data_IF_878672805941
#
_entry.id   IF_878672805941
#
_cell.length_a   1.000
_cell.length_b   1.000
_cell.length_c   1.000
_cell.angle_alpha   90.00
_cell.angle_beta   90.00
_cell.angle_gamma   90.00
#
_symmetry.space_group_name_H-M   'P 1'
#
loop_
_entity.id
_entity.type
_entity.pdbx_description
1 polymer ?
#
# COMPACT_ATOMS: atom_id res chain seq x y z
N UNK A 1 -7.49 -34.83 16.08
CA UNK A 1 -9.20 -35.25 16.56
C UNK A 1 -9.32 -36.41 17.71
N UNK A 2 -9.97 -35.60 19.24
CA UNK A 2 -10.07 -36.68 20.11
C UNK A 2 -11.46 -36.64 20.54
N UNK A 3 -12.44 -38.35 20.34
CA UNK A 3 -13.75 -37.84 20.64
C UNK A 3 -13.29 -38.11 22.10
N UNK A 4 -14.45 -37.86 23.10
CA UNK A 4 -14.92 -37.94 24.38
C UNK A 4 -15.66 -39.03 24.58
N UNK A 5 -16.05 -40.16 25.05
CA UNK A 5 -16.38 -41.32 25.19
C UNK A 5 -17.79 -41.48 25.63
N UNK A 6 -17.94 -39.85 26.53
CA UNK A 6 -19.31 -39.70 26.92
C UNK A 6 -20.21 -38.60 26.86
N UNK A 7 -19.89 -37.73 25.70
CA UNK A 7 -20.38 -37.00 24.99
C UNK A 7 -19.96 -37.20 23.36
N UNK A 8 -21.34 -36.94 22.51
CA UNK A 8 -20.78 -37.40 21.42
C UNK A 8 -20.18 -35.74 20.64
N UNK A 9 -19.30 -35.28 21.17
CA UNK A 9 -18.72 -33.81 21.22
C UNK A 9 -17.30 -34.15 20.46
N UNK A 10 -17.27 -33.69 19.40
CA UNK A 10 -15.78 -34.08 18.64
C UNK A 10 -15.07 -32.35 18.94
N UNK A 11 -14.08 -32.58 19.78
CA UNK A 11 -13.34 -31.43 20.18
C UNK A 11 -11.66 -31.71 18.88
N UNK A 12 -11.71 -30.49 18.69
CA UNK A 12 -10.27 -30.67 17.91
C UNK A 12 -9.09 -29.76 18.36
N UNK A 13 -7.88 -30.45 18.89
CA UNK A 13 -7.10 -30.12 19.40
C UNK A 13 -6.32 -29.68 18.28
N UNK A 14 -5.11 -28.54 18.50
CA UNK A 14 -3.82 -28.44 17.49
C UNK A 14 -2.56 -27.72 18.37
N UNK A 15 -1.44 -28.23 17.78
CA UNK A 15 -0.77 -27.51 18.23
C UNK A 15 -0.38 -25.86 18.42
N UNK A 16 -0.63 -25.76 17.13
CA UNK A 16 -0.63 -23.89 16.96
C UNK A 16 -2.15 -23.16 17.44
N UNK A 17 -1.71 -21.61 17.44
CA UNK A 17 -2.72 -21.13 18.07
C UNK A 17 -4.12 -20.95 16.77
N UNK A 18 -5.12 -22.20 17.31
CA UNK A 18 -6.24 -22.12 16.46
C UNK A 18 -7.23 -22.12 17.65
N UNK A 19 -8.38 -21.36 16.88
CA UNK A 19 -9.88 -20.91 17.37
C UNK A 19 -10.58 -22.20 17.19
N UNK A 20 -10.84 -22.89 18.43
CA UNK A 20 -11.84 -23.97 18.59
C UNK A 20 -13.40 -23.79 17.82
N UNK A 21 -13.73 -22.69 18.13
CA UNK A 21 -15.02 -21.94 17.51
C UNK A 21 -14.55 -21.99 15.62
N UNK A 22 -13.90 -21.21 15.08
CA UNK A 22 -14.13 -21.52 13.74
C UNK A 22 -13.02 -22.21 12.80
N UNK A 23 -12.26 -22.94 13.80
CA UNK A 23 -10.86 -24.05 12.77
C UNK A 23 -10.13 -22.83 12.38
N UNK A 24 -9.88 -22.05 12.21
CA UNK A 24 -8.61 -20.55 12.19
C UNK A 24 -7.36 -20.76 12.87
N UNK A 25 -6.33 -21.40 12.22
CA UNK A 25 -5.05 -21.33 12.52
C UNK A 25 -4.24 -20.43 12.56
N UNK A 26 -3.71 -19.98 13.54
CA UNK A 26 -2.68 -18.73 13.21
C UNK A 26 -1.27 -19.32 13.11
N UNK A 27 -0.22 -19.15 12.87
CA UNK A 27 1.33 -19.21 12.46
C UNK A 27 1.67 -18.96 14.47
N UNK A 28 2.59 -19.73 14.98
CA UNK A 28 3.27 -19.08 15.76
C UNK A 28 3.62 -17.69 15.62
N UNK A 29 3.94 -16.25 16.58
CA UNK A 29 4.37 -15.37 16.45
C UNK A 29 5.86 -15.29 16.19
N UNK A 30 6.64 -15.02 14.89
CA UNK A 30 7.74 -14.78 15.37
C UNK A 30 8.41 -13.29 14.86
N UNK A 31 9.30 -12.80 15.32
CA UNK A 31 9.58 -11.26 15.62
C UNK A 31 9.33 -10.53 13.99
N UNK A 32 9.44 -11.32 12.69
CA UNK A 32 9.16 -11.32 11.33
C UNK A 32 7.65 -11.04 11.21
N UNK A 33 7.09 -11.55 11.73
CA UNK A 33 5.51 -10.82 12.21
C UNK A 33 5.12 -9.53 12.14
N UNK A 34 6.15 -9.24 13.00
CA UNK A 34 5.73 -7.91 13.46
C UNK A 34 6.66 -6.43 12.61
N UNK A 35 6.85 -6.60 11.74
CA UNK A 35 8.52 -6.17 10.60
C UNK A 35 7.44 -6.03 9.27
N UNK A 36 7.27 -4.79 9.16
CA UNK A 36 6.57 -4.22 7.77
C UNK A 36 7.16 -4.20 6.74
N UNK A 37 8.92 -5.11 7.11
CA UNK A 37 9.97 -4.77 5.99
C UNK A 37 10.36 -6.06 5.54
N UNK A 38 9.39 -7.38 6.10
CA UNK A 38 9.63 -9.06 6.27
C UNK A 38 8.00 -8.76 5.26
N UNK A 39 8.08 -10.27 4.27
CA UNK A 39 7.44 -10.45 3.42
C UNK A 39 6.16 -11.02 4.28
N UNK A 40 6.46 -11.95 5.60
CA UNK A 40 6.34 -12.20 6.71
C UNK A 40 5.08 -11.73 7.41
N UNK A 41 5.51 -10.25 7.48
CA UNK A 41 4.81 -9.53 8.57
C UNK A 41 3.88 -8.03 7.77
N UNK A 42 4.39 -7.95 6.26
CA UNK A 42 4.16 -6.87 5.57
C UNK A 42 2.76 -7.29 5.21
N UNK A 43 1.97 -6.10 5.24
CA UNK A 43 0.55 -5.97 4.45
C UNK A 43 1.08 -6.49 2.56
N UNK A 44 0.21 -7.37 2.16
CA UNK A 44 0.25 -8.26 0.55
C UNK A 44 -0.18 -7.14 0.32
N UNK A 45 -1.48 -6.28 0.16
CA UNK A 45 -1.80 -5.05 -0.83
C UNK A 45 -0.62 -4.36 -1.27
N UNK A 46 -0.52 -3.87 0.14
CA UNK A 46 0.69 -2.49 -0.09
C UNK A 46 2.14 -2.76 0.06
N UNK A 47 2.46 -4.34 -0.17
CA UNK A 47 3.94 -4.36 0.23
C UNK A 47 4.85 -4.09 1.41
N UNK A 48 3.88 -3.26 2.40
CA UNK A 48 4.65 -2.49 3.72
C UNK A 48 4.58 -1.20 3.74
N UNK A 49 4.05 -0.74 2.29
CA UNK A 49 4.31 0.61 2.32
C UNK A 49 3.11 1.55 2.95
N UNK A 50 1.73 0.88 3.74
CA UNK A 50 0.78 1.44 3.62
C UNK A 50 0.04 2.22 3.31
N UNK A 51 0.41 2.70 2.05
CA UNK A 51 -0.57 3.47 0.77
C UNK A 51 -0.24 2.45 -0.91
N UNK A 52 -0.85 2.80 -1.62
CA UNK A 52 -1.47 2.06 -2.90
C UNK A 52 -1.42 3.11 -3.37
N UNK A 53 -1.16 2.81 -5.19
CA UNK A 53 -1.41 3.89 -6.48
C UNK A 53 -2.34 3.36 -6.81
N UNK A 54 -3.55 4.20 -7.16
CA UNK A 54 -5.07 4.16 -7.23
C UNK A 54 -4.83 4.60 -8.62
N UNK A 55 -5.86 4.57 -9.82
CA UNK A 55 -6.45 5.56 -11.03
C UNK A 55 -7.06 6.38 -10.56
N UNK A 56 -6.49 7.61 -11.06
CA UNK A 56 -7.28 9.08 -10.76
C UNK A 56 -8.37 9.42 -12.96
N UNK A 57 -9.43 9.31 -12.30
CA UNK A 57 -10.21 9.41 -13.67
C UNK A 57 -9.55 10.53 -14.13
N UNK A 58 -9.94 11.49 -13.16
CA UNK A 58 -9.93 12.83 -13.23
C UNK A 58 -8.50 13.10 -14.19
N UNK A 59 -7.18 12.64 -13.67
CA UNK A 59 -6.07 12.60 -14.59
C UNK A 59 -6.18 11.82 -15.91
N UNK A 60 -6.99 10.89 -16.23
CA UNK A 60 -7.05 10.45 -17.45
C UNK A 60 -8.14 10.91 -18.33
N UNK A 61 -9.00 11.53 -17.63
CA UNK A 61 -10.02 12.18 -18.87
C UNK A 61 -10.07 14.04 -18.04
N UNK A 62 -8.99 14.79 -18.11
CA UNK A 62 -9.19 16.05 -17.33
C UNK A 62 -9.77 16.96 -18.01
N UNK A 63 -10.96 17.01 -19.34
CA UNK A 63 -11.20 17.64 -19.49
C UNK A 63 -12.45 17.13 -21.04
N UNK A 64 -13.64 16.89 -20.00
CA UNK A 64 -14.53 15.64 -21.13
C UNK A 64 -15.04 16.60 -21.92
N UNK A 65 -15.36 18.18 -22.53
CA UNK A 65 -14.98 18.51 -23.65
C UNK A 65 -14.19 19.05 -24.56
N UNK A 66 -13.80 18.49 -24.50
CA UNK A 66 -11.96 18.29 -25.36
C UNK A 66 -12.66 16.80 -26.52
N UNK A 67 -12.75 16.99 -27.79
CA UNK A 67 -12.79 15.97 -28.56
C UNK A 67 -11.73 14.79 -28.34
N UNK A 68 -12.18 13.64 -28.25
CA UNK A 68 -11.12 12.47 -28.06
C UNK A 68 -10.03 12.60 -28.79
N UNK A 69 -9.96 12.90 -30.15
CA UNK A 69 -8.84 12.62 -31.43
C UNK A 69 -8.02 13.71 -30.94
N UNK A 70 -8.43 15.19 -30.36
CA UNK A 70 -7.73 15.97 -29.61
C UNK A 70 -6.89 15.76 -27.95
N UNK A 71 -7.24 14.43 -27.86
CA UNK A 71 -6.45 13.93 -26.20
C UNK A 71 -7.37 14.14 -24.99
N UNK A 72 -8.45 14.08 -25.17
CA UNK A 72 -9.82 14.34 -24.22
C UNK A 72 -9.09 13.34 -23.07
N UNK A 73 -8.57 11.95 -23.57
CA UNK A 73 -8.00 10.59 -23.06
C UNK A 73 -6.31 11.00 -22.81
N UNK A 74 -6.03 11.65 -21.95
CA UNK A 74 -4.77 11.99 -21.67
C UNK A 74 -4.05 11.19 -21.44
N UNK A 75 -3.98 9.47 -21.53
CA UNK A 75 -2.71 8.51 -21.51
C UNK A 75 -2.68 8.38 -23.05
N UNK A 76 -3.27 8.35 -23.58
CA UNK A 76 -3.28 8.14 -25.60
C UNK A 76 -2.83 8.86 -26.04
N UNK A 77 -2.93 10.43 -25.28
CA UNK A 77 -2.46 11.59 -26.15
C UNK A 77 -3.28 12.29 -27.06
N UNK A 78 -2.71 12.89 -27.88
CA UNK A 78 -3.21 13.80 -29.39
C UNK A 78 -3.23 12.16 -30.28
N UNK A 79 -4.68 12.20 -31.19
CA UNK A 79 -4.40 10.89 -32.15
C UNK A 79 -3.49 10.65 -32.71
N UNK A 80 -2.68 9.59 -32.85
CA UNK A 80 -1.72 8.77 -33.54
C UNK A 80 -2.28 7.79 -34.03
N UNK A 81 -2.57 7.22 -34.98
CA UNK A 81 -2.28 5.83 -36.37
C UNK A 81 -1.34 4.56 -35.77
N UNK A 82 -2.30 4.62 -34.24
CA UNK A 82 -1.57 3.46 -33.24
C UNK A 82 -2.94 2.35 -32.55
N UNK A 83 -2.23 1.00 -32.59
CA UNK A 83 -3.14 -0.10 -31.87
C UNK A 83 -4.18 0.19 -31.37
N UNK A 84 -3.85 1.21 -29.80
CA UNK A 84 -4.94 1.24 -29.05
C UNK A 84 -6.12 2.38 -29.39
N UNK A 85 -6.03 3.53 -30.58
CA UNK A 85 -6.47 4.21 -31.23
C UNK A 85 -7.47 3.63 -31.83
N UNK A 86 -7.00 2.62 -32.59
CA UNK A 86 -7.93 1.87 -33.86
C UNK A 86 -8.59 1.21 -33.06
N UNK A 87 -8.52 0.57 -31.79
CA UNK A 87 -9.74 -0.10 -31.40
C UNK A 87 -10.78 0.68 -30.66
N UNK A 88 -10.32 1.94 -29.66
CA UNK A 88 -10.94 3.11 -29.58
C UNK A 88 -11.96 3.28 -30.60
N UNK A 89 -11.19 4.01 -31.66
CA UNK A 89 -12.38 4.02 -33.22
C UNK A 89 -13.42 3.30 -33.57
N UNK A 90 -13.02 2.02 -33.16
CA UNK A 90 -13.71 0.42 -33.59
C UNK A 90 -14.90 0.70 -32.98
N UNK A 91 -14.88 0.89 -31.44
CA UNK A 91 -15.77 0.75 -30.28
C UNK A 91 -17.06 2.27 -30.43
N UNK A 92 -16.30 3.51 -30.45
CA UNK A 92 -16.95 4.39 -30.96
C UNK A 92 -17.91 4.36 -32.11
N UNK A 93 -17.36 3.47 -33.23
CA UNK A 93 -18.03 3.14 -34.52
C UNK A 93 -19.20 2.31 -34.23
N UNK A 94 -19.15 1.46 -33.63
CA UNK A 94 -20.11 0.56 -33.01
C UNK A 94 -21.02 1.11 -32.48
N UNK A 95 -20.89 2.36 -31.55
CA UNK A 95 -21.84 3.13 -31.03
C UNK A 95 -22.63 4.27 -31.84
N UNK A 96 -21.86 4.36 -32.90
CA UNK A 96 -22.19 5.27 -33.62
C UNK A 96 -21.54 6.64 -33.40
N UNK A 97 -21.00 6.90 -32.60
CA UNK A 97 -19.57 7.91 -32.36
C UNK A 97 -18.56 7.86 -33.26
N UNK A 98 -17.58 9.32 -33.19
CA UNK A 98 -16.47 9.44 -33.81
C UNK A 98 -15.44 10.28 -32.95
N UNK A 99 -14.30 9.63 -33.68
CA UNK A 99 -13.24 10.61 -32.74
C UNK A 99 -12.82 12.01 -32.42
N UNK A 100 -14.16 12.72 -32.86
CA UNK A 100 -13.99 14.23 -33.24
C UNK A 100 -15.21 14.17 -32.12
N UNK A 101 -16.32 13.54 -32.11
CA UNK A 101 -16.71 13.97 -30.38
C UNK A 101 -16.57 14.06 -29.20
N UNK A 102 -17.11 14.85 -28.38
CA UNK A 102 -16.56 14.63 -27.19
C UNK A 102 -16.92 13.60 -26.00
N UNK A 103 -16.32 13.68 -25.11
CA UNK A 103 -16.35 12.66 -23.52
C UNK A 103 -17.94 13.06 -23.11
N UNK A 104 -17.95 13.91 -23.09
CA UNK A 104 -19.26 14.76 -22.74
C UNK A 104 -20.72 13.99 -23.49
N UNK A 105 -20.70 14.19 -24.53
CA UNK A 105 -21.50 13.73 -25.57
C UNK A 105 -21.54 12.24 -25.61
N UNK A 106 -21.30 11.70 -24.98
CA UNK A 106 -20.75 9.70 -25.29
C UNK A 106 -21.79 8.98 -23.84
N UNK A 107 -22.45 8.15 -24.61
CA UNK A 107 -23.35 7.96 -22.61
C UNK A 107 -21.97 6.99 -21.85
N UNK A 108 -22.77 7.00 -20.57
CA UNK A 108 -21.77 6.40 -19.30
C UNK A 108 -21.44 4.74 -19.61
N UNK A 109 -22.09 4.14 -20.64
CA UNK A 109 -21.59 3.03 -20.51
C UNK A 109 -20.46 3.03 -21.55
N UNK A 110 -20.76 3.71 -22.68
CA UNK A 110 -19.56 3.63 -23.43
C UNK A 110 -18.44 3.92 -23.03
N UNK A 111 -18.20 5.16 -21.99
CA UNK A 111 -17.60 5.50 -21.19
C UNK A 111 -16.55 4.81 -20.77
N UNK A 112 -17.67 3.65 -20.11
CA UNK A 112 -17.05 2.83 -18.88
C UNK A 112 -15.84 1.75 -19.87
N UNK A 113 -17.06 1.33 -21.32
CA UNK A 113 -16.58 0.63 -22.13
C UNK A 113 -15.05 1.28 -22.52
N UNK A 114 -14.69 2.25 -22.59
CA UNK A 114 -13.79 2.79 -22.91
C UNK A 114 -12.09 2.94 -22.21
N UNK A 115 -12.64 2.90 -20.74
CA UNK A 115 -11.85 3.10 -19.83
C UNK A 115 -11.81 1.63 -19.13
N UNK A 116 -12.69 0.92 -18.76
CA UNK A 116 -12.27 -0.34 -17.97
C UNK A 116 -12.55 -1.57 -19.35
N UNK A 117 -12.62 -1.41 -20.58
CA UNK A 117 -12.50 -2.60 -21.57
C UNK A 117 -14.18 -3.16 -21.46
N UNK A 118 -13.90 -3.76 -22.27
CA UNK A 118 -15.34 -5.49 -22.55
C UNK A 118 -14.91 -6.47 -22.82
N UNK A 119 -15.99 -7.80 -21.97
CA UNK A 119 -16.13 -8.45 -22.42
C UNK A 119 -16.14 -9.16 -24.02
N UNK A 120 -16.33 -8.17 -24.65
CA UNK A 120 -17.43 -8.75 -26.40
C UNK A 120 -16.30 -8.53 -27.02
N UNK A 121 -16.34 -9.17 -27.91
CA UNK A 121 -14.79 -9.34 -29.17
C UNK A 121 -15.70 -8.01 -30.14
N UNK A 122 -14.16 -6.89 -30.26
CA UNK A 122 -14.79 -5.84 -31.35
C UNK A 122 -14.22 -6.23 -32.40
N UNK A 123 -14.80 -6.17 -33.06
CA UNK A 123 -14.65 -6.43 -34.66
C UNK A 123 -14.18 -4.81 -35.37
N UNK A 124 -12.92 -5.22 -35.66
CA UNK A 124 -11.69 -4.15 -35.86
C UNK A 124 -11.85 -3.42 -37.51
N UNK A 125 -13.02 -4.51 -38.25
CA UNK A 125 -13.11 -4.28 -39.63
C UNK A 125 -11.78 -4.43 -40.84
N UNK A 126 -12.27 -4.13 -41.78
CA UNK A 126 -11.63 -4.25 -43.16
C UNK A 126 -10.60 -2.77 -43.12
N UNK A 127 -9.12 -2.88 -42.23
CA UNK A 127 -8.41 -1.84 -42.08
C UNK A 127 -7.53 -2.50 -43.34
N UNK A 128 -7.98 -2.04 -44.75
CA UNK A 128 -7.32 -1.81 -45.86
C UNK A 128 -6.26 -3.21 -45.92
N UNK A 129 -6.85 -4.56 -46.47
CA UNK A 129 -6.09 -5.29 -47.59
C UNK A 129 -5.73 -6.65 -46.02
N UNK A 130 -6.20 -6.59 -45.09
CA UNK A 130 -6.44 -7.42 -43.87
C UNK A 130 -7.83 -7.97 -43.53
N UNK A 131 -7.99 -9.29 -43.54
CA UNK A 131 -8.89 -10.23 -43.06
C UNK A 131 -9.53 -9.33 -41.60
N UNK A 132 -10.85 -9.59 -41.79
CA UNK A 132 -11.65 -8.82 -40.38
C UNK A 132 -11.34 -9.80 -39.34
N UNK A 133 -10.77 -9.12 -38.13
CA UNK A 133 -10.39 -9.89 -37.04
C UNK A 133 -10.85 -9.18 -35.62
N UNK A 134 -11.29 -10.12 -34.72
CA UNK A 134 -11.99 -9.73 -33.66
C UNK A 134 -11.04 -9.23 -32.25
N UNK A 135 -11.23 -8.31 -31.29
CA UNK A 135 -10.08 -8.23 -30.35
C UNK A 135 -11.07 -7.94 -29.42
N UNK A 136 -10.61 -8.24 -28.22
CA UNK A 136 -11.30 -8.46 -27.07
C UNK A 136 -10.55 -6.76 -26.54
N UNK A 137 -11.23 -5.88 -25.97
CA UNK A 137 -10.79 -4.39 -25.25
C UNK A 137 -10.35 -4.59 -24.32
N UNK A 138 -9.18 -4.23 -23.37
CA UNK A 138 -8.58 -4.31 -22.09
C UNK A 138 -8.64 -3.26 -21.21
N UNK A 139 -9.49 -1.56 -22.22
CA UNK A 139 -9.93 -0.58 -21.13
C UNK A 139 -8.60 0.23 -21.56
N UNK A 140 -8.57 1.51 -21.22
CA UNK A 140 -7.37 2.72 -21.00
C UNK A 140 -6.50 2.11 -19.25
N UNK A 141 -7.66 2.03 -18.47
CA UNK A 141 -7.38 1.68 -16.98
C UNK A 141 -6.77 0.61 -17.10
N UNK A 142 -7.21 -1.01 -17.38
CA UNK A 142 -6.01 -1.98 -17.35
C UNK A 142 -4.95 -1.75 -18.18
N UNK A 143 -4.62 -0.77 -18.99
CA UNK A 143 -3.84 -0.73 -19.86
C UNK A 143 -2.20 0.00 -19.46
N UNK A 144 -2.72 0.84 -18.67
CA UNK A 144 -2.11 2.10 -17.43
C UNK A 144 -1.63 0.98 -16.25
N UNK A 145 -2.26 0.47 -15.76
CA UNK A 145 -1.84 -0.36 -14.56
C UNK A 145 -1.06 -2.06 -15.07
N UNK A 146 -1.21 -2.51 -15.83
CA UNK A 146 -0.30 -3.74 -16.40
C UNK A 146 1.11 -2.67 -16.66
N UNK A 147 0.99 -1.51 -17.89
CA UNK A 147 2.52 -0.67 -17.58
C UNK A 147 2.81 -0.26 -16.58
N UNK A 148 2.05 -0.03 -15.06
CA UNK A 148 2.66 0.05 -13.65
C UNK A 148 3.32 -1.52 -13.13
N UNK A 149 2.72 -2.70 -13.49
CA UNK A 149 2.91 -3.44 -12.75
C UNK A 149 4.55 -4.12 -13.90
N UNK A 150 4.44 -4.53 -14.81
CA UNK A 150 4.73 -5.04 -15.62
C UNK A 150 6.44 -4.35 -16.52
N UNK A 151 6.27 -3.12 -16.60
CA UNK A 151 7.31 -2.26 -17.19
C UNK A 151 8.80 -2.60 -16.53
N UNK A 152 9.25 -2.54 -16.69
CA UNK A 152 11.28 -2.08 -16.48
C UNK A 152 11.62 -0.84 -16.71
N UNK A 153 11.08 0.23 -17.89
CA UNK A 153 11.24 1.43 -18.29
C UNK A 153 11.41 2.17 -17.50
N UNK A 154 11.79 2.98 -17.18
CA UNK A 154 12.03 3.82 -15.87
C UNK A 154 10.92 5.47 -16.16
N UNK A 155 11.15 5.80 -17.45
CA UNK A 155 10.15 6.57 -17.96
C UNK A 155 8.64 6.00 -18.43
N UNK A 156 8.43 4.93 -18.38
CA UNK A 156 6.90 4.23 -18.64
C UNK A 156 6.36 4.61 -17.59
N UNK A 157 6.53 3.82 -16.73
CA UNK A 157 6.60 3.58 -15.17
C UNK A 157 6.38 5.05 -14.78
N UNK A 158 7.11 6.02 -15.18
CA UNK A 158 6.86 7.55 -14.46
C UNK A 158 5.34 8.12 -15.00
N UNK A 159 5.08 7.48 -16.40
CA UNK A 159 4.11 7.91 -16.89
C UNK A 159 3.00 7.32 -16.34
N UNK A 160 2.58 6.07 -16.32
CA UNK A 160 1.83 5.47 -15.47
C UNK A 160 1.54 5.97 -14.34
N UNK A 161 2.34 5.85 -13.15
CA UNK A 161 1.80 6.61 -12.37
C UNK A 161 1.63 7.94 -12.22
N UNK A 162 1.73 8.70 -13.10
CA UNK A 162 1.46 10.08 -13.38
C UNK A 162 -0.27 10.03 -13.48
N UNK A 163 -1.07 8.72 -13.98
CA UNK A 163 -2.66 8.72 -13.96
C UNK A 163 -2.79 8.28 -12.38
N UNK A 164 -1.97 8.20 -11.59
CA UNK A 164 -2.17 7.37 -10.46
C UNK A 164 -2.35 8.52 -9.26
N UNK A 165 -3.14 8.72 -8.28
CA UNK A 165 -2.69 8.78 -6.80
C UNK A 165 -2.40 7.92 -5.75
N UNK A 166 -1.62 8.48 -4.90
CA UNK A 166 -1.50 7.51 -3.66
C UNK A 166 -2.43 7.71 -2.23
N UNK A 167 -3.31 6.66 -1.94
CA UNK A 167 -3.87 6.45 -1.23
C UNK A 167 -3.70 5.86 -0.09
N UNK A 168 -4.23 5.81 0.94
CA UNK A 168 -4.08 4.75 1.81
C UNK A 168 -4.18 3.64 1.45
N UNK A 169 -3.93 2.24 1.72
CA UNK A 169 -4.10 0.88 1.39
C UNK A 169 -5.13 0.67 2.55
N UNK A 170 -6.18 0.17 1.70
CA UNK A 170 -7.56 -0.06 2.37
C UNK A 170 -7.43 -1.52 3.14
N UNK A 171 -6.44 -2.42 2.89
CA UNK A 171 -6.27 -3.36 3.47
C UNK A 171 -6.29 -3.21 5.12
N UNK A 172 -5.19 -2.70 5.27
CA UNK A 172 -3.93 -1.96 6.14
C UNK A 172 -4.41 -0.96 6.88
N UNK A 173 -5.46 -0.01 6.35
CA UNK A 173 -5.88 1.32 7.02
C UNK A 173 -4.62 2.40 7.12
N UNK A 174 -3.44 2.11 6.58
CA UNK A 174 -1.86 2.29 6.39
C UNK A 174 -0.86 1.79 7.51
N UNK A 175 -1.23 1.06 7.98
CA UNK A 175 -0.53 0.62 9.62
C UNK A 175 0.27 -0.56 9.13
N UNK A 176 0.72 -0.77 7.55
CA UNK A 176 1.60 -1.56 7.09
C UNK A 176 1.72 -3.03 7.28
N UNK A 177 1.33 -3.64 8.09
CA UNK A 177 1.59 -4.66 8.64
C UNK A 177 0.20 -5.65 8.18
N UNK A 178 0.14 -7.18 8.36
CA UNK A 178 -0.59 -8.03 8.35
C UNK A 178 -2.05 -7.52 9.31
N UNK A 179 -2.91 -8.09 9.58
CA UNK A 179 -3.78 -7.83 10.00
C UNK A 179 -3.73 -9.07 11.55
N UNK A 180 -3.29 -9.82 10.80
CA UNK A 180 -2.79 -10.79 12.50
C UNK A 180 -1.76 -10.34 13.00
N UNK A 181 -0.96 -9.02 13.16
CA UNK A 181 -0.12 -8.65 13.84
C UNK A 181 -0.51 -7.68 14.81
N UNK A 182 -1.89 -7.29 14.51
CA UNK A 182 -3.05 -6.77 15.67
C UNK A 182 -3.21 -7.39 16.74
N UNK A 183 -3.47 -8.45 16.52
CA UNK A 183 -4.48 -9.33 17.13
C UNK A 183 -3.20 -9.77 18.67
N UNK A 184 -1.85 -9.47 18.38
CA UNK A 184 -0.97 -9.62 19.73
C UNK A 184 -1.10 -7.85 20.30
N UNK A 185 -1.54 -8.25 21.65
CA UNK A 185 -1.03 -7.02 22.37
C UNK A 185 -0.77 -7.20 23.45
N UNK A 186 0.13 -5.64 23.99
CA UNK A 186 0.60 -5.32 25.21
C UNK A 186 -0.29 -4.82 26.20
N UNK A 187 -0.84 -4.52 27.30
CA UNK A 187 -1.48 -3.81 28.24
C UNK A 187 -2.58 -2.94 27.27
N UNK A 188 -3.45 -4.00 26.51
CA UNK A 188 -4.37 -3.50 25.58
C UNK A 188 -4.19 -2.69 23.97
N UNK A 189 -3.06 -2.45 23.93
CA UNK A 189 -2.19 -1.94 22.79
C UNK A 189 -2.09 -3.32 22.11
N UNK A 190 -2.23 -2.86 20.80
CA UNK A 190 -1.10 -3.50 19.27
C UNK A 190 -0.25 -2.81 18.50
N UNK A 191 0.72 -3.52 18.49
CA UNK A 191 1.74 -2.93 17.63
C UNK A 191 1.59 -1.47 16.47
N UNK A 192 0.45 -1.25 15.92
CA UNK A 192 0.18 0.00 14.90
C UNK A 192 -0.40 0.97 16.03
N UNK A 193 -1.53 0.55 17.09
CA UNK A 193 -1.44 1.80 18.13
C UNK A 193 -0.38 2.35 18.76
N UNK A 194 0.60 1.48 19.04
CA UNK A 194 1.77 2.03 19.71
C UNK A 194 2.51 2.82 18.85
N UNK A 195 2.89 2.34 17.40
CA UNK A 195 3.53 2.91 16.81
C UNK A 195 2.67 4.32 16.40
N UNK A 196 1.37 4.68 16.24
CA UNK A 196 0.29 5.70 15.33
C UNK A 196 0.46 6.91 16.68
N UNK A 197 1.46 6.86 17.87
CA UNK A 197 0.98 7.53 19.16
C UNK A 197 2.35 8.53 18.69
N UNK A 198 2.42 9.69 19.41
CA UNK A 198 3.32 10.51 19.53
C UNK A 198 4.12 10.15 20.18
N UNK A 199 5.74 10.30 20.44
CA UNK A 199 6.66 9.71 20.77
C UNK A 199 6.87 10.22 21.79
N UNK A 200 6.35 11.60 22.49
CA UNK A 200 6.32 11.57 23.68
C UNK A 200 5.20 10.93 24.25
N UNK A 201 4.10 10.49 23.84
CA UNK A 201 3.39 9.59 24.37
C UNK A 201 3.78 8.16 24.59
N UNK A 202 4.59 7.55 23.70
CA UNK A 202 4.69 6.41 22.90
C UNK A 202 6.15 6.48 24.57
N UNK A 203 6.86 7.21 24.92
CA UNK A 203 7.86 7.16 25.29
C UNK A 203 7.13 6.73 26.86
N UNK A 204 6.19 8.00 27.49
CA UNK A 204 5.81 7.61 29.22
C UNK A 204 5.04 6.55 28.48
N UNK A 205 4.62 5.52 27.68
CA UNK A 205 3.47 4.68 28.00
C UNK A 205 4.54 3.57 28.19
N UNK A 206 5.91 3.18 27.61
CA UNK A 206 6.73 2.02 27.99
C UNK A 206 7.07 2.64 29.14
N UNK A 207 7.55 3.55 30.00
CA UNK A 207 7.72 3.74 31.61
C UNK A 207 7.21 3.08 31.83
N UNK A 208 5.71 3.13 31.99
CA UNK A 208 5.17 2.61 32.52
C UNK A 208 4.90 1.37 32.15
N UNK A 209 4.99 0.71 31.03
CA UNK A 209 4.56 -0.45 30.93
C UNK A 209 5.25 -1.75 31.21
N UNK A 210 5.86 -1.86 32.50
CA UNK A 210 6.09 -2.98 33.09
C UNK A 210 4.73 -3.43 34.28
N UNK A 211 4.01 -2.43 34.40
CA UNK A 211 2.54 -2.87 35.00
C UNK A 211 1.52 -4.00 34.17
N UNK A 212 2.25 -4.25 32.63
CA UNK A 212 1.24 -4.96 31.71
C UNK A 212 1.78 -6.56 32.01
N UNK A 213 2.95 -6.42 32.63
CA UNK A 213 4.08 -7.68 32.57
C UNK A 213 4.22 -8.49 33.81
N UNK A 214 3.76 -9.82 33.93
CA UNK A 214 3.68 -10.74 34.28
C UNK A 214 5.17 -10.64 34.89
N UNK A 215 5.66 -11.42 36.52
CA UNK A 215 6.76 -11.40 36.77
C UNK A 215 7.78 -12.18 35.81
N UNK A 216 7.27 -12.65 35.12
CA UNK A 216 8.04 -13.94 34.33
C UNK A 216 8.66 -13.32 33.01
N UNK A 217 7.14 -12.56 32.79
CA UNK A 217 7.70 -12.14 31.28
C UNK A 217 8.40 -10.36 31.49
N UNK A 218 8.52 -10.54 32.53
CA UNK A 218 9.39 -8.84 32.91
C UNK A 218 10.85 -9.06 32.88
N UNK A 219 10.91 -10.52 33.49
CA UNK A 219 12.73 -11.15 33.46
C UNK A 219 12.90 -11.24 31.61
N UNK A 220 11.92 -11.20 30.73
CA UNK A 220 12.26 -11.71 29.74
C UNK A 220 12.11 -10.35 28.62
N UNK A 221 11.39 -9.06 29.00
CA UNK A 221 11.17 -8.47 28.29
C UNK A 221 11.96 -7.16 28.82
N UNK A 222 13.02 -7.48 29.82
CA UNK A 222 13.64 -6.53 30.82
C UNK A 222 14.38 -5.88 29.69
N UNK A 223 15.56 -6.64 28.91
CA UNK A 223 16.46 -5.95 28.28
C UNK A 223 15.39 -5.02 26.95
N UNK A 224 14.95 -5.79 25.47
CA UNK A 224 13.99 -5.01 25.28
C UNK A 224 13.65 -3.71 25.80
N UNK A 225 12.88 -3.40 26.90
CA UNK A 225 12.07 -2.67 27.27
C UNK A 225 12.97 -1.91 27.86
N UNK A 226 14.42 -1.98 28.12
CA UNK A 226 15.60 -1.24 28.43
C UNK A 226 16.07 -0.21 27.14
N UNK A 227 15.92 -1.18 25.95
CA UNK A 227 16.69 -0.49 24.78
C UNK A 227 15.53 0.53 24.13
N UNK A 228 14.33 0.12 23.98
CA UNK A 228 13.36 0.98 23.96
C UNK A 228 13.15 2.43 24.41
N UNK A 229 13.24 1.86 25.59
CA UNK A 229 13.23 3.22 26.79
C UNK A 229 14.74 3.89 26.37
N UNK A 230 15.31 3.47 26.34
CA UNK A 230 16.68 4.28 25.71
C UNK A 230 16.07 5.33 23.99
N UNK A 231 15.91 4.27 23.43
CA UNK A 231 15.95 4.85 21.95
C UNK A 231 14.89 6.11 21.84
N UNK A 232 13.75 5.67 22.49
CA UNK A 232 12.47 6.66 22.35
C UNK A 232 13.54 8.01 23.31
N UNK A 233 13.77 8.21 24.20
CA UNK A 233 14.49 9.33 25.00
C UNK A 233 15.55 10.08 24.48
N UNK A 234 16.37 9.05 23.51
CA UNK A 234 17.08 9.84 22.36
C UNK A 234 16.12 10.93 21.45
N UNK A 235 15.02 10.51 21.00
CA UNK A 235 14.30 10.95 20.21
C UNK A 235 13.65 12.31 20.94
N UNK A 236 13.47 12.04 21.72
CA UNK A 236 12.92 13.20 23.01
C UNK A 236 13.88 13.91 23.32
N UNK A 237 14.90 13.92 23.50
CA UNK A 237 15.81 14.69 23.89
C UNK A 237 16.25 15.56 22.69
N UNK A 238 16.28 14.89 21.53
CA UNK A 238 16.31 16.07 19.96
C UNK A 238 15.33 16.40 20.00
N UNK A 239 14.02 16.86 20.44
CA UNK A 239 12.83 17.31 20.43
C UNK A 239 12.00 17.00 18.99
N UNK A 240 12.31 15.90 18.41
CA UNK A 240 11.09 14.90 17.80
C UNK A 240 10.10 14.67 18.87
N UNK A 241 9.45 15.26 19.89
CA UNK A 241 8.23 14.64 20.50
C UNK A 241 7.13 14.19 19.85
N UNK A 242 6.67 15.11 19.15
CA UNK A 242 5.40 15.54 18.04
C UNK A 242 5.74 13.84 16.78
N UNK A 243 6.67 13.55 16.58
CA UNK A 243 6.70 12.31 15.43
C UNK A 243 6.25 11.21 15.96
N UNK A 244 5.54 10.22 14.66
CA UNK A 244 4.80 9.02 15.26
C UNK A 244 5.96 8.26 14.46
N UNK A 245 6.17 6.82 15.26
CA UNK A 245 7.07 6.18 14.29
C UNK A 245 6.16 5.32 12.87
N UNK A 246 4.95 5.38 13.06
CA UNK A 246 3.99 5.49 11.57
C UNK A 246 4.43 6.46 10.43
N UNK A 247 5.00 7.23 10.52
CA UNK A 247 5.37 8.36 9.86
C UNK A 247 6.04 8.09 8.93
N UNK A 248 5.79 7.95 7.41
CA UNK A 248 6.90 7.90 6.41
C UNK A 248 7.75 8.84 6.17
N UNK A 249 9.12 8.36 6.16
CA UNK A 249 10.30 9.13 6.36
C UNK A 249 10.42 10.09 4.85
N UNK A 250 9.30 9.40 3.96
CA UNK A 250 9.78 10.71 2.67
C UNK A 250 8.87 11.71 3.18
N UNK A 251 8.22 12.25 4.57
CA UNK A 251 7.19 12.81 5.15
C UNK A 251 8.27 14.27 5.89
N UNK A 252 9.23 13.76 6.27
CA UNK A 252 10.24 14.15 7.17
C UNK A 252 11.08 15.46 6.44
N UNK A 253 10.67 16.69 7.03
CA UNK A 253 11.77 17.92 6.78
C UNK A 253 12.97 17.30 7.02
N UNK A 254 13.99 18.14 6.13
CA UNK A 254 15.54 17.92 6.56
C UNK A 254 16.31 18.10 7.90
N UNK A 255 15.36 19.06 8.46
CA UNK A 255 15.86 19.22 9.91
C UNK A 255 15.65 17.95 10.95
N UNK A 256 14.27 17.65 10.51
CA UNK A 256 13.95 16.35 11.08
C UNK A 256 14.46 14.99 10.85
N UNK A 257 14.95 15.01 9.47
CA UNK A 257 15.77 13.74 9.25
C UNK A 257 17.05 13.77 9.53
N UNK A 258 17.56 14.89 9.82
CA UNK A 258 18.77 15.28 10.64
C UNK A 258 18.81 14.98 12.19
N UNK A 259 18.07 15.27 12.46
CA UNK A 259 17.56 15.34 14.18
C UNK A 259 17.48 13.67 14.15
N UNK A 260 17.04 12.71 13.96
CA UNK A 260 17.00 11.39 13.99
C UNK A 260 18.10 10.66 13.75
N UNK A 261 18.88 11.45 12.87
CA UNK A 261 20.33 10.67 12.18
C UNK A 261 21.11 10.88 13.63
N UNK A 262 21.05 12.09 14.28
CA UNK A 262 21.93 12.56 15.58
C UNK A 262 21.08 11.99 16.25
N UNK A 263 20.20 11.58 16.46
CA UNK A 263 19.44 10.74 18.10
C UNK A 263 20.02 8.99 17.54
N UNK A 264 20.49 8.39 16.40
CA UNK A 264 20.86 7.21 16.15
C UNK A 264 22.11 6.62 16.13
N UNK A 265 22.89 8.25 16.22
CA UNK A 265 24.61 8.32 16.50
C UNK A 265 24.78 8.36 17.77
N UNK A 266 23.99 9.13 18.43
CA UNK A 266 24.29 9.40 19.72
C UNK A 266 23.68 8.09 20.36
N UNK A 267 22.69 7.62 19.94
CA UNK A 267 22.10 6.43 20.58
C UNK A 267 22.99 5.36 20.60
N UNK A 268 23.67 4.80 19.69
CA UNK A 268 24.88 3.98 19.24
C UNK A 268 26.14 3.72 20.91
N UNK A 269 26.19 4.63 21.62
CA UNK A 269 26.71 4.52 22.36
C UNK A 269 28.56 4.47 22.07
N UNK A 270 28.54 4.69 21.21
CA UNK A 270 30.09 4.31 20.34
C UNK A 270 31.08 5.32 21.46
N UNK A 271 31.86 4.69 22.34
CA UNK A 271 33.13 5.46 22.82
C UNK A 271 34.28 5.45 21.54
N UNK A 272 35.10 6.43 21.88
CA UNK A 272 36.45 7.10 20.91
C UNK A 272 35.51 7.17 19.29
N UNK A 273 34.54 7.63 19.19
CA UNK A 273 34.55 8.63 18.04
C UNK A 273 34.24 9.85 18.02
N UNK A 274 34.53 10.52 16.82
CA UNK A 274 34.28 11.92 16.40
C UNK A 274 33.31 11.42 15.64
N UNK A 275 32.67 12.17 16.33
CA UNK A 275 31.21 12.88 15.50
C UNK A 275 31.45 14.73 15.01
N UNK A 276 31.63 14.53 13.62
CA UNK A 276 31.11 15.69 13.05
C UNK A 276 30.08 16.19 12.68
N UNK A 277 29.53 17.49 12.41
CA UNK A 277 28.13 17.85 12.42
C UNK A 277 28.70 19.16 11.51
N UNK A 278 27.72 19.01 10.22
CA UNK A 278 28.02 19.86 9.30
C UNK A 278 26.65 20.87 9.51
N UNK A 279 26.17 22.05 10.09
CA UNK A 279 24.92 22.75 9.62
C UNK A 279 24.43 21.57 10.78
N UNK A 280 24.46 22.00 12.35
CA UNK A 280 24.02 21.24 13.32
C UNK A 280 22.31 22.12 13.52
#
# INVERSE_FOLDING_TARGET
MVMLHESAETKHFSRFLMCPTSGIAYAEPEPNLFSFNSPYGACKKCNGLGEVAEIDIKKIIPNPDKPIRSGAIAPLGEYKSNWIYNQVEAILRHHSHKLTDKISDLDEQLVNTILYGSDEMIDMGDSVGVSSYSVKFEGVISFIERQAEETTSAPLLRWAHSFMNKVTCSECEGNRLKKEAFYFKIGEKNIAELASMDIKDLSDWFIAADKHFGKKELTIAREPLKEIRNRLQFLVDVGLTYLSLNRSSKTLSGGEAQRIRLATQIGSELVNVLYILDEP
#
